data_IF_384104960960
#
_entry.id   IF_384104960960
#
_cell.length_a   1.000
_cell.length_b   1.000
_cell.length_c   1.000
_cell.angle_alpha   90.00
_cell.angle_beta   90.00
_cell.angle_gamma   90.00
#
_symmetry.space_group_name_H-M   'P 1'
#
loop_
_entity.id
_entity.type
_entity.pdbx_description
1 polymer ?
#
# COMPACT_ATOMS: atom_id res chain seq x y z
N UNK A 1 -16.94 -9.13 7.50
CA UNK A 1 -17.38 -9.77 8.84
C UNK A 1 -16.61 -11.17 9.12
N UNK A 2 -16.94 -12.18 8.36
CA UNK A 2 -16.75 -13.49 7.86
C UNK A 2 -15.60 -14.06 7.74
N UNK A 3 -14.76 -13.46 7.07
CA UNK A 3 -12.99 -13.36 6.63
C UNK A 3 -12.16 -12.64 7.72
N UNK A 4 -12.85 -12.17 8.47
CA UNK A 4 -12.24 -10.96 9.99
C UNK A 4 -12.11 -12.43 11.25
N UNK A 5 -13.70 -13.28 11.02
CA UNK A 5 -13.44 -13.97 12.05
C UNK A 5 -12.72 -15.11 11.77
N UNK A 6 -12.14 -16.00 10.42
CA UNK A 6 -11.53 -16.96 10.03
C UNK A 6 -10.07 -16.64 10.11
N UNK A 7 -9.56 -15.03 10.21
CA UNK A 7 -8.36 -14.46 10.60
C UNK A 7 -7.91 -15.20 12.01
N UNK A 8 -9.15 -14.29 12.91
CA UNK A 8 -8.89 -14.97 14.51
C UNK A 8 -8.78 -16.19 15.22
N UNK A 9 -10.03 -17.22 14.09
CA UNK A 9 -9.96 -18.65 14.37
C UNK A 9 -8.22 -19.35 14.31
N UNK A 10 -8.04 -18.50 12.82
CA UNK A 10 -6.49 -18.79 11.95
C UNK A 10 -5.21 -18.44 13.46
N UNK A 11 -5.47 -17.53 13.56
CA UNK A 11 -4.75 -17.14 14.78
C UNK A 11 -4.63 -18.33 16.21
N UNK A 12 -5.83 -17.86 16.24
CA UNK A 12 -6.07 -18.95 17.35
C UNK A 12 -5.45 -20.00 17.28
N UNK A 13 -5.57 -21.01 16.55
CA UNK A 13 -5.13 -21.91 15.79
C UNK A 13 -3.80 -22.30 16.02
N UNK A 14 -2.87 -21.44 15.40
CA UNK A 14 -1.42 -21.54 15.13
C UNK A 14 -0.91 -21.62 16.39
N UNK A 15 -1.77 -20.29 17.00
CA UNK A 15 -0.80 -20.14 18.78
C UNK A 15 -1.67 -21.26 19.57
N UNK A 16 -2.32 -22.17 19.41
CA UNK A 16 -2.88 -23.09 20.74
C UNK A 16 -1.81 -24.16 19.80
N UNK A 17 -1.69 -24.36 18.67
CA UNK A 17 -0.84 -25.58 18.03
C UNK A 17 0.81 -25.46 18.28
N UNK A 18 1.24 -24.17 18.74
CA UNK A 18 2.58 -24.06 19.04
C UNK A 18 2.57 -23.43 20.64
N UNK A 19 1.35 -23.48 21.41
CA UNK A 19 1.40 -23.87 22.79
C UNK A 19 1.65 -25.46 22.83
N UNK A 20 0.99 -26.18 22.22
CA UNK A 20 0.88 -28.02 22.61
C UNK A 20 2.28 -28.72 22.00
N UNK A 21 2.88 -27.64 20.68
CA UNK A 21 3.71 -28.76 19.97
C UNK A 21 5.07 -28.72 21.17
N UNK A 22 4.92 -27.63 22.03
CA UNK A 22 6.18 -27.90 22.96
C UNK A 22 7.60 -27.76 22.48
N UNK A 23 8.08 -26.73 21.60
CA UNK A 23 9.24 -26.69 21.06
C UNK A 23 9.62 -25.18 20.29
N UNK A 24 8.34 -24.39 20.30
CA UNK A 24 8.90 -23.19 19.30
C UNK A 24 7.93 -21.86 20.09
N UNK A 25 8.65 -21.15 19.88
CA UNK A 25 8.19 -19.58 20.40
C UNK A 25 7.22 -19.15 19.62
N UNK A 26 5.82 -18.75 20.01
CA UNK A 26 4.28 -19.02 19.71
C UNK A 26 4.49 -17.85 18.99
N UNK A 27 5.46 -16.43 19.11
CA UNK A 27 5.58 -15.14 18.09
C UNK A 27 6.45 -15.43 17.49
N UNK A 28 6.11 -13.93 16.32
CA UNK A 28 7.50 -14.01 15.82
C UNK A 28 7.38 -12.56 16.60
N UNK A 29 9.08 -12.49 17.06
CA UNK A 29 9.97 -11.63 17.84
C UNK A 29 10.57 -10.77 17.12
N UNK A 30 10.89 -9.73 16.57
CA UNK A 30 11.46 -9.00 16.49
C UNK A 30 12.37 -7.55 17.39
N UNK A 31 13.61 -7.91 17.56
CA UNK A 31 14.48 -7.34 18.17
C UNK A 31 15.30 -6.09 17.28
N UNK A 32 14.58 -4.76 17.54
CA UNK A 32 15.33 -3.62 16.47
C UNK A 32 15.90 -2.59 16.91
N UNK A 33 16.61 -2.11 16.55
CA UNK A 33 16.84 -0.55 17.31
C UNK A 33 16.74 0.98 16.56
N UNK A 34 16.18 1.84 16.95
CA UNK A 34 15.50 2.77 16.52
C UNK A 34 16.26 3.49 15.27
N UNK A 35 17.44 3.95 15.29
CA UNK A 35 18.41 4.23 14.25
C UNK A 35 18.58 3.16 13.66
N UNK A 36 18.27 2.15 13.68
CA UNK A 36 18.20 0.96 12.11
C UNK A 36 17.17 0.17 11.61
N UNK A 37 15.89 1.06 12.24
CA UNK A 37 14.80 -0.10 11.85
C UNK A 37 14.36 -0.57 10.44
N UNK A 38 14.72 0.13 9.42
CA UNK A 38 14.52 -1.12 8.45
C UNK A 38 15.33 -2.12 8.42
N UNK A 39 16.27 -2.01 8.62
CA UNK A 39 17.44 -2.68 8.08
C UNK A 39 17.48 -3.80 9.17
N UNK A 40 17.64 -3.59 10.58
CA UNK A 40 17.19 -4.33 11.65
C UNK A 40 15.92 -5.88 11.13
N UNK A 41 14.53 -5.06 10.41
CA UNK A 41 13.19 -6.00 10.35
C UNK A 41 13.99 -6.53 9.02
N UNK A 42 14.61 -6.15 8.00
CA UNK A 42 14.47 -6.55 6.91
C UNK A 42 15.60 -7.96 6.75
N UNK A 43 16.71 -7.88 7.97
CA UNK A 43 17.22 -9.26 8.30
C UNK A 43 17.14 -10.03 9.23
N UNK A 44 16.00 -9.62 9.59
CA UNK A 44 15.16 -10.76 10.59
C UNK A 44 13.95 -11.82 10.41
N UNK A 45 13.65 -10.56 9.21
CA UNK A 45 12.41 -11.16 8.48
C UNK A 45 12.96 -12.18 7.03
N UNK A 46 14.10 -11.91 6.77
CA UNK A 46 14.66 -12.54 5.82
C UNK A 46 15.13 -14.25 6.18
N UNK A 47 15.20 -14.29 7.94
CA UNK A 47 16.01 -15.15 8.35
C UNK A 47 14.76 -16.51 8.90
N UNK A 48 13.23 -16.06 8.97
CA UNK A 48 12.16 -16.75 9.82
C UNK A 48 11.67 -17.42 8.24
N UNK A 49 10.95 -18.77 8.51
CA UNK A 49 10.12 -19.50 8.14
C UNK A 49 9.19 -18.86 7.73
N UNK A 50 8.10 -19.29 6.79
CA UNK A 50 6.97 -18.84 6.18
C UNK A 50 5.94 -19.01 7.30
N UNK A 51 5.97 -19.92 8.14
CA UNK A 51 5.28 -20.57 8.98
C UNK A 51 5.77 -19.74 10.52
N UNK A 52 6.70 -19.23 10.82
CA UNK A 52 7.17 -17.72 11.64
C UNK A 52 6.93 -16.81 11.51
N UNK A 53 6.60 -16.10 10.11
CA UNK A 53 5.99 -15.36 9.89
C UNK A 53 4.49 -14.98 9.91
N UNK A 54 4.20 -15.63 10.20
CA UNK A 54 2.31 -15.83 10.18
C UNK A 54 2.16 -16.45 11.96
N UNK A 55 3.24 -15.61 12.81
CA UNK A 55 3.05 -15.95 14.27
C UNK A 55 2.43 -14.11 14.59
N UNK A 56 2.28 -14.13 16.06
CA UNK A 56 1.41 -13.45 16.31
C UNK A 56 3.04 -12.18 16.81
N UNK A 57 3.31 -11.13 16.07
CA UNK A 57 4.14 -10.22 15.87
C UNK A 57 4.36 -9.41 17.64
N UNK A 58 5.64 -9.71 17.87
CA UNK A 58 5.96 -9.05 19.48
C UNK A 58 7.55 -8.19 19.15
N UNK A 59 7.70 -6.94 19.06
CA UNK A 59 8.50 -5.89 18.96
C UNK A 59 9.46 -5.57 20.37
N UNK A 60 10.80 -5.63 20.35
CA UNK A 60 11.19 -4.81 21.62
C UNK A 60 12.27 -4.19 20.79
N UNK A 61 12.39 -2.92 21.22
CA UNK A 61 13.67 -2.28 21.12
C UNK A 61 14.36 -2.09 22.05
N UNK A 62 15.75 -2.85 21.47
CA UNK A 62 16.79 -2.93 21.69
C UNK A 62 17.48 -1.75 22.97
N UNK A 63 17.57 -1.62 24.31
CA UNK A 63 17.82 -1.27 24.76
C UNK A 63 16.84 -0.53 26.09
N UNK A 64 15.71 -1.22 25.50
CA UNK A 64 14.46 -0.35 25.96
C UNK A 64 13.86 -1.03 26.92
N UNK A 65 13.10 -1.06 28.16
CA UNK A 65 12.10 -2.00 28.88
C UNK A 65 11.39 -1.86 28.11
N UNK A 66 10.56 -2.70 27.21
CA UNK A 66 8.99 -2.65 27.06
C UNK A 66 8.01 -3.37 27.42
N UNK A 67 7.45 -2.04 28.24
CA UNK A 67 6.36 -2.44 29.49
C UNK A 67 5.00 -2.79 28.89
N UNK A 68 5.00 -1.92 27.73
CA UNK A 68 3.36 -2.20 27.25
C UNK A 68 3.52 -2.95 25.78
N UNK A 69 3.10 -4.39 25.51
CA UNK A 69 3.34 -5.14 24.29
C UNK A 69 2.52 -4.63 23.00
N UNK A 70 1.11 -3.90 23.54
CA UNK A 70 0.91 -3.09 22.17
C UNK A 70 0.69 -1.66 22.04
N UNK A 71 1.38 -0.74 22.67
CA UNK A 71 1.82 0.47 22.25
C UNK A 71 3.48 -0.09 21.72
N UNK A 72 4.09 -0.87 22.19
CA UNK A 72 5.30 -1.32 21.42
C UNK A 72 5.30 -1.29 19.83
N UNK A 73 4.56 -2.02 19.26
CA UNK A 73 3.91 -2.88 18.34
C UNK A 73 3.66 -1.82 17.23
N UNK A 74 2.69 -0.79 17.38
CA UNK A 74 2.24 0.25 17.19
C UNK A 74 3.26 1.55 16.75
N UNK A 75 3.79 1.59 17.59
CA UNK A 75 4.95 2.73 17.65
C UNK A 75 5.75 2.26 16.31
N UNK A 76 6.71 0.66 16.32
CA UNK A 76 6.80 0.13 15.68
C UNK A 76 6.75 0.21 14.20
N UNK A 77 5.04 0.04 13.75
CA UNK A 77 4.32 -0.08 12.64
C UNK A 77 4.28 1.78 11.88
N UNK A 78 4.17 2.78 13.07
CA UNK A 78 4.46 3.74 12.93
C UNK A 78 5.71 4.81 12.42
N UNK A 79 6.80 3.87 12.79
CA UNK A 79 8.15 4.66 12.72
C UNK A 79 8.56 4.41 11.28
N UNK A 80 7.89 3.28 10.84
CA UNK A 80 8.79 2.18 10.00
C UNK A 80 7.82 2.61 8.75
N UNK A 81 6.57 2.59 8.52
CA UNK A 81 5.51 3.43 7.77
C UNK A 81 6.20 5.16 7.07
N UNK A 82 6.22 5.52 8.56
CA UNK A 82 6.93 7.28 8.54
C UNK A 82 8.35 7.40 8.11
N UNK A 83 8.96 6.15 8.22
CA UNK A 83 10.34 6.32 7.65
C UNK A 83 10.78 5.56 6.24
N UNK A 84 9.86 4.63 5.61
CA UNK A 84 9.58 3.90 4.03
C UNK A 84 9.02 4.84 3.37
N UNK A 85 7.90 5.56 3.64
CA UNK A 85 7.14 6.75 2.75
C UNK A 85 7.38 8.07 3.19
N UNK A 86 8.72 8.21 3.36
CA UNK A 86 8.99 9.99 3.26
C UNK A 86 9.36 9.94 1.70
N UNK A 87 9.41 10.78 0.76
CA UNK A 87 9.61 11.11 0.10
C UNK A 87 11.25 10.98 -0.34
N UNK A 88 12.01 11.35 0.56
CA UNK A 88 13.58 11.31 0.62
C UNK A 88 13.84 9.95 0.64
N UNK A 89 12.88 8.81 1.01
CA UNK A 89 13.44 7.49 0.84
C UNK A 89 13.82 7.25 -1.03
N UNK A 90 12.63 7.70 -1.57
CA UNK A 90 12.43 7.68 -3.04
C UNK A 90 11.81 6.50 -3.48
N UNK A 91 11.31 5.49 -2.90
CA UNK A 91 10.33 4.31 -3.21
C UNK A 91 8.97 4.96 -3.64
N UNK A 92 8.45 5.72 -2.95
CA UNK A 92 7.14 6.14 -3.54
C UNK A 92 6.86 7.68 -3.90
N UNK A 93 6.02 8.35 -4.31
CA UNK A 93 5.65 9.44 -4.70
C UNK A 93 4.33 9.72 -3.87
N UNK A 94 4.09 10.82 -3.36
CA UNK A 94 3.12 11.28 -3.35
C UNK A 94 2.36 12.37 -4.39
N UNK A 95 0.96 12.29 -5.21
CA UNK A 95 0.51 12.95 -6.30
C UNK A 95 0.12 14.02 -5.57
N UNK A 96 0.04 15.52 -5.78
CA UNK A 96 -0.03 16.54 -5.33
C UNK A 96 -1.23 16.79 -5.20
N UNK A 97 -1.77 16.19 -6.22
CA UNK A 97 -3.67 16.88 -6.13
C UNK A 97 -4.39 15.80 -5.24
N UNK A 98 -4.43 14.56 -5.33
CA UNK A 98 -5.25 13.65 -4.31
C UNK A 98 -4.15 13.36 -3.18
N UNK A 99 -2.89 13.61 -2.78
CA UNK A 99 -2.48 13.33 -1.88
C UNK A 99 -1.98 11.57 -1.20
N UNK A 100 -2.60 10.77 -3.11
CA UNK A 100 -2.60 9.95 -3.05
C UNK A 100 -1.26 9.00 -3.32
N UNK A 101 -0.44 8.13 -2.15
CA UNK A 101 0.99 7.67 -2.39
C UNK A 101 0.86 6.46 -3.62
N UNK A 102 1.72 6.73 -4.80
CA UNK A 102 2.30 5.51 -5.40
C UNK A 102 3.21 5.61 -5.73
N UNK A 103 3.91 4.05 -6.27
CA UNK A 103 5.28 3.41 -6.47
C UNK A 103 6.02 4.48 -7.54
N UNK A 104 7.36 4.94 -7.28
CA UNK A 104 8.22 6.35 -7.91
C UNK A 104 8.87 4.87 -9.03
N UNK A 105 8.36 5.21 -10.25
CA UNK A 105 9.38 4.99 -12.02
C UNK A 105 11.16 4.85 -11.87
N UNK A 106 11.51 3.96 -11.44
CA UNK A 106 12.52 3.25 -11.25
C UNK A 106 13.15 1.90 -12.34
N UNK A 107 14.23 2.40 -13.12
CA UNK A 107 14.66 1.45 -13.88
C UNK A 107 16.06 1.11 -13.03
N UNK A 108 16.80 1.28 -12.17
CA UNK A 108 18.39 0.80 -11.61
C UNK A 108 17.96 0.70 -10.22
N UNK A 109 17.03 -0.75 -10.00
CA UNK A 109 16.81 -1.05 -8.65
C UNK A 109 17.87 -2.18 -8.61
N UNK A 110 18.73 -1.37 -7.31
CA UNK A 110 19.91 -2.29 -6.71
C UNK A 110 19.19 -3.34 -6.11
N UNK A 111 19.71 -4.56 -5.71
CA UNK A 111 19.31 -5.49 -4.77
C UNK A 111 19.25 -4.80 -3.54
N UNK A 112 19.31 -3.64 -2.93
CA UNK A 112 18.82 -3.54 -1.36
C UNK A 112 17.52 -2.77 -1.51
N UNK A 113 17.56 -2.08 -2.85
CA UNK A 113 16.10 -1.71 -2.84
C UNK A 113 15.09 -2.13 -3.21
N UNK A 114 15.90 -3.92 -3.99
CA UNK A 114 14.58 -4.76 -3.77
C UNK A 114 14.29 -5.73 -2.61
N UNK A 115 14.78 -6.12 -1.89
CA UNK A 115 14.93 -5.85 -0.43
C UNK A 115 13.70 -5.13 0.92
N UNK A 116 14.24 -3.78 0.26
CA UNK A 116 13.59 -3.21 1.28
C UNK A 116 11.74 -2.81 0.07
N UNK A 117 11.76 -2.45 -0.82
CA UNK A 117 10.82 -3.14 -1.34
C UNK A 117 9.42 -4.18 -1.52
N UNK A 118 9.93 -5.47 -1.08
CA UNK A 118 9.54 -6.50 -0.78
C UNK A 118 9.68 -5.94 1.10
N UNK A 119 10.38 -5.92 1.74
CA UNK A 119 10.16 -5.41 3.41
C UNK A 119 8.70 -4.81 3.33
N UNK A 120 8.38 -3.80 2.46
CA UNK A 120 6.76 -2.78 2.53
C UNK A 120 6.16 -3.90 2.72
N UNK A 121 5.66 -4.79 1.11
CA UNK A 121 4.71 -5.78 1.21
C UNK A 121 4.66 -6.85 2.27
N UNK A 122 5.62 -7.05 3.02
CA UNK A 122 5.79 -8.26 4.35
C UNK A 122 5.17 -7.02 5.38
N UNK A 123 5.41 -5.79 5.28
CA UNK A 123 4.81 -4.88 6.71
C UNK A 123 3.42 -5.10 6.55
N UNK A 124 2.95 -4.45 4.83
CA UNK A 124 1.93 -4.60 4.80
C UNK A 124 0.93 -5.89 5.43
N UNK A 125 1.81 -7.27 5.01
CA UNK A 125 0.96 -8.36 5.79
C UNK A 125 0.73 -8.80 6.67
N UNK A 126 2.25 -8.00 7.38
CA UNK A 126 2.08 -8.27 8.95
C UNK A 126 0.81 -7.52 9.86
N UNK A 127 1.08 -6.32 9.12
CA UNK A 127 -0.56 -5.42 9.60
C UNK A 127 -1.83 -5.94 9.24
N UNK A 128 -2.04 -6.87 8.83
CA UNK A 128 -3.20 -7.57 8.39
C UNK A 128 -3.52 -8.58 8.88
N UNK A 129 -2.14 -9.51 8.85
CA UNK A 129 -2.34 -10.50 10.49
C UNK A 129 -2.41 -10.03 11.89
N UNK A 130 -1.35 -9.03 12.19
CA UNK A 130 -1.62 -8.41 13.49
C UNK A 130 -2.74 -7.34 14.08
N UNK A 131 -3.83 -7.10 12.93
CA UNK A 131 -5.11 -6.31 13.08
C UNK A 131 -4.60 -4.88 13.52
N UNK A 132 -3.29 -4.45 12.60
CA UNK A 132 -2.95 -3.05 13.15
C UNK A 132 -2.82 -2.37 11.62
N UNK A 133 -4.34 -1.13 12.35
CA UNK A 133 -4.21 -0.04 10.93
C UNK A 133 -2.81 0.88 10.39
N UNK A 134 -2.70 1.32 9.47
CA UNK A 134 -1.50 1.41 8.94
C UNK A 134 -2.12 3.23 8.61
N UNK A 135 -1.19 4.08 8.61
CA UNK A 135 -1.70 5.77 8.36
C UNK A 135 -0.74 5.71 6.88
N UNK A 136 -1.02 5.03 6.07
CA UNK A 136 -1.02 4.76 4.02
C UNK A 136 -1.97 5.63 3.60
N UNK A 137 -1.76 5.93 2.32
CA UNK A 137 -2.89 6.51 1.63
C UNK A 137 -2.46 6.24 0.10
N UNK A 138 -2.46 4.79 0.09
CA UNK A 138 -2.80 4.27 -1.19
C UNK A 138 -3.68 4.38 -1.94
N UNK A 139 -3.73 4.68 -3.19
CA UNK A 139 -5.43 4.40 -3.76
C UNK A 139 -5.95 3.30 -4.14
N UNK A 140 -7.08 2.87 -4.14
CA UNK A 140 -8.01 1.77 -4.24
C UNK A 140 -7.25 0.22 -5.65
N UNK A 141 -6.78 0.97 -6.56
CA UNK A 141 -5.95 0.59 -7.47
C UNK A 141 -4.59 -0.62 -6.92
N UNK A 142 -4.21 0.36 -5.77
CA UNK A 142 -3.25 -0.94 -5.55
C UNK A 142 -3.86 -2.51 -4.92
N UNK A 143 -4.49 -2.43 -3.65
CA UNK A 143 -5.45 -3.54 -3.54
C UNK A 143 -6.28 -4.44 -4.40
N UNK A 144 -7.01 -3.87 -5.62
CA UNK A 144 -7.09 -4.56 -6.67
C UNK A 144 -5.92 -4.82 -7.19
N UNK A 145 -4.92 -4.93 -7.47
CA UNK A 145 -3.20 -5.40 -8.23
C UNK A 145 -2.93 -6.37 -6.85
N UNK A 146 -2.85 -6.23 -5.77
CA UNK A 146 -2.40 -7.19 -4.56
C UNK A 146 -3.16 -7.97 -5.09
N UNK A 147 -4.77 -8.58 -5.66
CA UNK A 147 -5.48 -9.58 -5.54
C UNK A 147 -5.71 -9.86 -7.36
N UNK A 148 -4.89 -9.54 -7.80
CA UNK A 148 -4.88 -10.05 -9.45
C UNK A 148 -6.37 -9.16 -10.07
N UNK A 149 -6.87 -8.27 -9.10
CA UNK A 149 -7.95 -7.68 -10.25
C UNK A 149 -7.58 -6.52 -11.11
N UNK A 150 -7.91 -6.84 -12.12
CA UNK A 150 -7.30 -5.41 -13.46
C UNK A 150 -8.06 -4.15 -13.11
N UNK A 151 -7.01 -3.25 -13.21
CA UNK A 151 -7.26 -1.70 -12.94
C UNK A 151 -7.53 -0.78 -14.61
N UNK A 152 -8.42 0.01 -14.35
CA UNK A 152 -8.77 0.81 -15.29
C UNK A 152 -8.76 2.08 -15.18
N UNK A 153 -8.95 3.07 -16.51
CA UNK A 153 -9.14 4.34 -16.04
C UNK A 153 -9.59 5.04 -15.04
N UNK A 154 -11.16 4.66 -14.79
CA UNK A 154 -11.46 5.31 -13.39
C UNK A 154 -10.77 4.84 -12.07
N UNK A 155 -9.93 3.68 -12.03
CA UNK A 155 -9.19 3.79 -10.70
C UNK A 155 -7.93 4.85 -10.62
N UNK A 156 -7.72 5.53 -11.96
CA UNK A 156 -6.94 6.45 -12.07
C UNK A 156 -7.80 8.03 -11.09
N UNK A 157 -8.78 7.87 -11.16
CA UNK A 157 -9.96 9.26 -10.76
C UNK A 157 -9.02 9.28 -9.20
N UNK A 158 -8.82 8.53 -8.07
CA UNK A 158 -8.13 8.40 -7.04
C UNK A 158 -6.79 9.11 -7.03
N UNK A 159 -6.04 8.58 -7.48
CA UNK A 159 -4.83 8.78 -7.72
C UNK A 159 -4.17 9.86 -8.41
N UNK A 160 -4.92 10.16 -9.72
CA UNK A 160 -4.39 11.36 -10.56
C UNK A 160 -6.05 11.97 -10.99
N UNK A 161 -6.74 12.78 -10.13
CA UNK A 161 -8.10 13.29 -10.68
C UNK A 161 -7.44 13.91 -12.13
N UNK A 162 -6.42 14.92 -12.20
CA UNK A 162 -6.00 15.48 -13.09
C UNK A 162 -5.83 14.98 -14.59
N UNK A 163 -5.08 13.91 -14.58
CA UNK A 163 -4.71 12.99 -15.56
C UNK A 163 -6.19 12.44 -15.95
N UNK A 164 -6.36 11.86 -15.45
CA UNK A 164 -7.90 11.31 -15.62
C UNK A 164 -8.44 12.34 -16.41
N UNK A 165 -8.99 13.42 -15.30
CA UNK A 165 -9.51 14.50 -16.60
C UNK A 165 -9.26 14.32 -17.87
N UNK A 166 -8.14 14.67 -17.64
CA UNK A 166 -7.61 15.20 -19.38
C UNK A 166 -7.71 13.50 -20.13
N UNK A 167 -7.14 12.87 -19.99
CA UNK A 167 -7.84 11.17 -20.40
C UNK A 167 -9.24 11.16 -20.80
N UNK A 168 -9.86 11.37 -19.99
CA UNK A 168 -11.67 11.52 -20.39
C UNK A 168 -12.08 12.94 -21.29
N UNK A 169 -11.47 13.71 -21.63
CA UNK A 169 -11.45 14.84 -22.67
C UNK A 169 -11.07 14.34 -24.07
N UNK A 170 -10.42 13.30 -23.86
CA UNK A 170 -9.48 12.95 -25.21
C UNK A 170 -10.29 11.75 -25.64
N UNK A 171 -10.93 11.00 -24.58
CA UNK A 171 -12.27 9.83 -25.52
C UNK A 171 -13.78 10.30 -25.47
N UNK A 172 -13.52 11.48 -24.94
CA UNK A 172 -15.28 12.07 -24.87
C UNK A 172 -15.16 13.42 -25.04
N UNK A 173 -14.82 14.19 -24.89
CA UNK A 173 -15.07 15.87 -25.09
C UNK A 173 -14.34 16.09 -26.50
N UNK A 174 -12.97 15.82 -27.14
CA UNK A 174 -11.93 16.46 -27.92
C UNK A 174 -12.82 15.90 -29.65
N UNK A 175 -12.87 17.09 -30.40
CA UNK A 175 -12.86 16.69 -31.46
C UNK A 175 -11.68 16.52 -32.83
N UNK A 176 -12.14 15.70 -33.39
CA UNK A 176 -11.30 15.30 -34.46
C UNK A 176 -9.92 16.40 -34.68
N UNK A 177 -10.32 18.00 -34.65
CA UNK A 177 -9.38 18.86 -34.78
C UNK A 177 -8.67 19.29 -33.58
N UNK A 178 -9.20 19.28 -32.53
CA UNK A 178 -8.44 19.38 -31.46
C UNK A 178 -7.53 17.72 -31.26
N UNK A 179 -7.88 16.88 -30.97
CA UNK A 179 -6.55 15.54 -31.06
C UNK A 179 -5.53 16.10 -31.65
N UNK A 180 -6.09 16.41 -33.03
CA UNK A 180 -4.85 16.37 -34.12
C UNK A 180 -4.03 17.75 -33.71
N UNK A 181 -4.24 18.90 -33.40
CA UNK A 181 -3.68 19.82 -32.21
C UNK A 181 -2.88 19.70 -31.25
N UNK A 182 -3.75 18.23 -30.34
CA UNK A 182 -2.61 18.41 -29.38
C UNK A 182 -1.08 17.53 -29.88
N UNK A 183 -0.60 17.54 -30.66
CA UNK A 183 0.61 17.12 -31.16
C UNK A 183 1.33 15.72 -30.12
N UNK A 184 0.49 14.73 -30.00
CA UNK A 184 0.62 13.73 -28.80
C UNK A 184 0.98 13.11 -30.14
N UNK A 185 2.17 11.68 -29.45
CA UNK A 185 2.48 10.68 -29.72
C UNK A 185 2.52 9.60 -28.82
N UNK A 186 2.69 8.08 -28.92
CA UNK A 186 2.20 7.19 -27.81
C UNK A 186 3.84 6.99 -26.82
N UNK A 187 4.15 8.21 -26.25
CA UNK A 187 5.12 8.40 -25.41
C UNK A 187 4.54 9.22 -24.23
N UNK A 188 5.13 9.14 -22.96
CA UNK A 188 5.04 10.01 -21.71
C UNK A 188 6.05 10.43 -21.38
N UNK A 189 6.33 11.62 -20.97
CA UNK A 189 7.51 12.22 -19.91
C UNK A 189 6.54 12.23 -18.66
N UNK A 190 8.03 11.82 -17.91
CA UNK A 190 7.74 11.59 -16.45
C UNK A 190 9.36 12.17 -15.99
N UNK A 191 9.29 12.91 -14.58
CA UNK A 191 10.48 13.53 -14.03
C UNK A 191 11.04 12.00 -13.01
N UNK A 192 12.30 11.55 -12.84
CA UNK A 192 12.75 11.30 -12.58
C UNK A 192 13.97 11.50 -11.36
N UNK A 193 14.44 11.59 -10.37
CA UNK A 193 15.55 12.14 -9.91
C UNK A 193 16.30 13.24 -10.08
N UNK A 194 14.85 14.34 -10.59
CA UNK A 194 15.45 15.76 -11.41
C UNK A 194 15.13 15.57 -12.88
N UNK A 195 15.35 14.29 -13.24
CA UNK A 195 15.93 14.12 -14.52
C UNK A 195 14.33 13.90 -15.77
N UNK A 196 14.63 14.38 -16.77
CA UNK A 196 13.36 13.92 -17.70
C UNK A 196 13.50 13.04 -18.38
N UNK A 197 12.47 11.85 -18.32
CA UNK A 197 12.31 10.65 -19.08
C UNK A 197 11.55 10.20 -19.42
N UNK A 198 11.36 9.78 -21.17
CA UNK A 198 10.58 9.47 -21.44
C UNK A 198 10.45 7.98 -21.54
N UNK A 199 8.94 7.47 -22.23
CA UNK A 199 8.57 6.07 -22.14
C UNK A 199 8.04 5.95 -23.08
N UNK A 200 8.07 4.73 -24.48
CA UNK A 200 7.44 4.75 -25.51
C UNK A 200 6.00 3.49 -24.83
N UNK A 201 5.25 4.36 -24.77
CA UNK A 201 3.82 3.16 -24.41
C UNK A 201 3.47 1.76 -25.12
N UNK A 202 4.05 1.96 -26.47
CA UNK A 202 3.84 0.79 -27.50
C UNK A 202 5.27 0.96 -28.51
N UNK A 203 5.71 -0.27 -29.02
CA UNK A 203 6.79 -0.05 -29.41
C UNK A 203 6.72 1.00 -31.01
N UNK A 204 7.68 2.14 -30.99
CA UNK A 204 7.46 2.96 -31.71
C UNK A 204 6.70 4.07 -31.48
N UNK A 205 6.32 4.11 -30.44
CA UNK A 205 5.20 5.04 -30.00
C UNK A 205 5.64 6.54 -30.65
N UNK A 206 6.90 6.73 -29.94
CA UNK A 206 7.40 7.93 -30.41
C UNK A 206 7.16 8.55 -31.95
N UNK A 207 7.23 8.23 -32.75
CA UNK A 207 6.60 8.35 -34.67
C UNK A 207 5.27 8.03 -34.40
N UNK A 208 4.02 7.26 -33.75
CA UNK A 208 3.00 6.81 -33.48
C UNK A 208 2.28 8.24 -33.16
N UNK A 209 1.39 8.72 -34.15
CA UNK A 209 0.44 10.11 -33.46
C UNK A 209 -0.74 10.25 -33.01
N UNK A 210 -1.21 10.29 -31.82
CA UNK A 210 -2.45 10.01 -32.05
C UNK A 210 -3.53 10.97 -32.64
N UNK A 211 -4.43 10.51 -32.57
CA UNK A 211 -5.35 10.44 -33.71
C UNK A 211 -6.90 9.58 -33.48
N UNK A 212 -7.92 10.81 -33.91
CA UNK A 212 -9.25 10.51 -33.17
C UNK A 212 -9.50 8.68 -33.75
N UNK A 213 -8.85 7.82 -34.56
CA UNK A 213 -9.03 6.71 -34.67
C UNK A 213 -8.58 5.58 -33.70
N UNK A 214 -7.39 6.09 -32.84
CA UNK A 214 -6.25 5.02 -31.91
C UNK A 214 -6.52 6.00 -30.33
N UNK A 215 -7.13 6.89 -29.97
CA UNK A 215 -7.70 7.63 -29.03
C UNK A 215 -7.67 6.44 -27.75
N UNK A 216 -8.66 5.70 -28.09
CA UNK A 216 -8.88 4.44 -27.10
C UNK A 216 -7.45 3.70 -26.58
N UNK A 217 -6.44 3.30 -28.04
CA UNK A 217 -5.15 2.81 -27.89
C UNK A 217 -4.54 3.50 -26.99
N UNK A 218 -4.54 4.64 -27.32
CA UNK A 218 -3.71 5.78 -26.41
C UNK A 218 -3.80 5.63 -24.98
N UNK A 219 -5.37 6.01 -24.86
CA UNK A 219 -5.51 5.71 -23.28
C UNK A 219 -5.23 4.79 -22.19
N UNK A 220 -5.56 3.33 -23.35
CA UNK A 220 -5.35 2.53 -22.80
C UNK A 220 -3.85 2.26 -22.67
N UNK A 221 -2.91 2.28 -22.86
CA UNK A 221 -1.78 2.18 -22.88
C UNK A 221 -0.94 3.10 -21.92
N UNK A 222 -1.66 4.59 -21.81
CA UNK A 222 -1.63 5.41 -20.68
C UNK A 222 -1.62 4.92 -19.31
N UNK A 223 -3.17 4.58 -19.14
CA UNK A 223 -3.87 3.74 -17.86
C UNK A 223 -2.58 2.41 -17.63
N UNK A 224 -2.29 1.39 -18.70
CA UNK A 224 -1.54 0.83 -18.59
C UNK A 224 0.37 1.22 -18.22
N UNK A 225 0.46 2.01 -18.72
CA UNK A 225 1.83 2.32 -17.91
C UNK A 225 2.25 2.84 -16.25
N UNK A 226 0.98 4.02 -16.02
CA UNK A 226 0.86 4.19 -14.91
C UNK A 226 0.46 3.46 -13.83
N UNK A 227 0.20 2.19 -14.46
CA UNK A 227 -0.57 1.08 -13.07
C UNK A 227 0.64 -0.03 -13.25
N UNK A 228 0.92 -0.29 -13.91
CA UNK A 228 1.84 -1.80 -14.33
C UNK A 228 2.82 -1.11 -15.03
N UNK A 229 3.40 -0.87 -15.95
CA UNK A 229 4.88 -0.59 -16.85
C UNK A 229 6.07 0.23 -15.93
N UNK A 230 5.35 1.33 -15.58
CA UNK A 230 6.24 2.35 -14.36
C UNK A 230 6.49 1.81 -13.11
N UNK A 231 5.58 0.56 -12.66
CA UNK A 231 5.28 -0.32 -11.63
C UNK A 231 6.32 -1.32 -11.73
N UNK A 232 6.51 -2.16 -13.06
CA UNK A 232 6.32 -3.72 -12.69
C UNK A 232 7.30 -4.63 -11.91
N UNK A 233 8.49 -4.22 -11.72
CA UNK A 233 9.93 -5.02 -11.11
C UNK A 233 9.52 -5.00 -9.72
N UNK A 234 9.35 -3.72 -9.20
CA UNK A 234 8.88 -3.02 -7.64
C UNK A 234 7.79 -3.84 -7.12
N UNK A 235 6.74 -3.65 -7.95
CA UNK A 235 5.22 -4.07 -7.65
C UNK A 235 5.28 -5.38 -7.44
N UNK A 236 6.11 -6.33 -8.23
CA UNK A 236 6.26 -7.66 -8.08
C UNK A 236 6.71 -8.46 -6.70
N UNK A 237 8.39 -7.54 -6.60
CA UNK A 237 8.80 -8.17 -5.11
C UNK A 237 8.05 -7.18 -3.80
N UNK A 238 6.81 -6.63 -4.05
CA UNK A 238 6.58 -5.66 -3.46
C UNK A 238 5.32 -6.63 -3.12
N UNK A 239 4.75 -7.56 -4.08
CA UNK A 239 3.34 -8.42 -3.55
C UNK A 239 3.85 -9.19 -3.37
N UNK A 240 5.27 -10.29 -3.51
CA UNK A 240 5.59 -10.81 -3.18
C UNK A 240 5.86 -11.25 -1.42
N UNK A 241 6.80 -10.19 -1.32
CA UNK A 241 6.49 -9.77 0.65
C UNK A 241 5.19 -9.60 1.21
N UNK A 242 4.20 -9.21 0.65
CA UNK A 242 2.63 -9.23 1.06
C UNK A 242 2.39 -10.49 1.43
N UNK A 243 2.03 -11.62 0.15
CA UNK A 243 1.34 -12.96 -0.51
C UNK A 243 2.46 -14.18 0.76
N UNK A 244 4.08 -13.39 0.92
CA UNK A 244 4.39 -14.35 2.02
C UNK A 244 3.85 -14.66 3.49
N UNK A 245 3.24 -13.15 3.58
CA UNK A 245 2.61 -13.38 5.30
C UNK A 245 1.19 -13.78 5.12
N UNK A 246 0.51 -12.91 4.24
CA UNK A 246 -0.92 -13.07 4.19
C UNK A 246 -0.99 -14.89 3.87
N UNK A 247 -0.20 -15.34 2.69
CA UNK A 247 -0.89 -16.14 2.06
C UNK A 247 -1.82 -16.51 0.88
N UNK A 248 -1.31 -16.59 0.19
CA UNK A 248 -1.99 -16.56 -1.77
C UNK A 248 -3.71 -17.01 -1.95
N UNK A 249 -3.98 -17.93 -0.51
CA UNK A 249 -5.50 -18.46 -0.48
C UNK A 249 -6.14 -17.59 0.31
N UNK A 250 -5.64 -17.05 1.52
CA UNK A 250 -6.57 -15.77 2.33
C UNK A 250 -7.02 -14.62 1.21
N UNK A 251 -5.69 -14.20 1.07
CA UNK A 251 -5.69 -13.02 -0.16
C UNK A 251 -6.96 -12.94 -1.17
N UNK A 252 -7.02 -14.37 -2.06
CA UNK A 252 -8.15 -14.43 -2.72
C UNK A 252 -9.67 -14.62 -2.10
N UNK A 253 -9.90 -14.51 -1.05
CA UNK A 253 -11.07 -14.68 -0.56
C UNK A 253 -11.62 -13.01 0.00
N UNK A 254 -10.61 -12.50 0.04
CA UNK A 254 -11.02 -10.92 0.32
C UNK A 254 -11.22 -9.87 -1.17
N UNK A 255 -12.52 -9.08 -1.01
CA UNK A 255 -12.49 -8.18 -2.36
C UNK A 255 -11.37 -7.39 -2.00
N UNK A 256 -11.10 -6.06 -3.32
CA UNK A 256 -10.03 -5.25 -2.76
C UNK A 256 -10.39 -4.46 -1.57
N UNK A 257 -12.09 -3.94 -1.75
CA UNK A 257 -12.41 -2.67 -0.58
C UNK A 257 -11.85 -3.64 0.79
N UNK A 258 -12.31 -4.83 1.13
CA UNK A 258 -12.39 -5.67 2.29
C UNK A 258 -10.61 -5.35 2.81
N UNK A 259 -10.00 -5.22 1.77
CA UNK A 259 -8.97 -5.63 2.06
C UNK A 259 -7.99 -4.24 2.75
N UNK A 260 -8.20 -3.40 1.51
CA UNK A 260 -8.46 -1.75 1.90
C UNK A 260 -8.71 -1.16 3.10
N UNK A 261 -9.93 -1.64 3.91
CA UNK A 261 -10.17 -1.31 5.25
C UNK A 261 -9.61 -1.93 6.22
N UNK A 262 -9.20 -3.12 5.61
CA UNK A 262 -8.34 -4.29 6.78
C UNK A 262 -6.53 -3.57 7.14
N UNK A 263 -6.17 -2.76 6.01
CA UNK A 263 -4.81 -2.19 5.90
C UNK A 263 -5.17 -0.51 6.52
N UNK A 264 -6.17 -0.28 5.94
CA UNK A 264 -5.69 1.71 6.43
C UNK A 264 -7.01 1.76 7.50
N UNK A 265 -7.93 0.93 7.73
CA UNK A 265 -9.04 1.33 8.59
C UNK A 265 -10.76 2.08 7.39
N UNK A 266 -11.33 2.53 8.45
CA UNK A 266 -12.53 2.86 7.76
C UNK A 266 -12.87 4.56 8.06
N UNK A 267 -12.47 5.10 7.29
CA UNK A 267 -12.90 6.79 7.30
C UNK A 267 -14.13 7.19 7.14
N UNK A 268 -15.32 6.44 6.92
CA UNK A 268 -16.58 6.58 7.87
C UNK A 268 -16.61 6.48 9.49
N UNK A 269 -16.49 7.61 9.99
CA UNK A 269 -16.57 7.88 11.01
C UNK A 269 -18.13 8.44 11.60
N UNK A 270 -18.46 7.34 12.39
CA UNK A 270 -20.11 7.43 12.88
C UNK A 270 -20.08 8.70 13.94
N UNK A 271 -20.21 9.97 14.02
CA UNK A 271 -20.30 10.56 15.03
C UNK A 271 -21.41 10.57 16.05
N UNK A 272 -22.31 9.83 15.43
CA UNK A 272 -23.78 9.99 16.38
C UNK A 272 -23.32 8.63 17.19
N UNK A 273 -22.76 7.65 16.64
CA UNK A 273 -22.06 5.95 17.82
C UNK A 273 -21.34 6.51 18.46
N UNK A 274 -20.49 7.34 18.24
CA UNK A 274 -19.26 7.95 18.67
C UNK A 274 -19.91 8.75 20.18
N UNK A 275 -20.74 9.52 19.40
CA UNK A 275 -21.50 10.39 20.87
C UNK A 275 -22.68 9.66 21.90
N UNK A 276 -22.51 8.70 21.30
CA UNK A 276 -23.73 7.90 22.01
C UNK A 276 -23.13 6.69 22.92
N UNK A 277 -21.82 6.71 22.71
CA UNK A 277 -21.42 5.72 23.49
C UNK A 277 -19.67 6.36 24.59
N UNK A 278 -19.79 7.74 23.98
CA UNK A 278 -18.87 8.65 24.94
C UNK A 278 -18.71 8.52 25.98
N UNK A 279 -17.98 8.58 27.34
CA UNK A 279 -17.96 8.31 28.81
C UNK A 279 -17.18 9.38 29.16
N UNK A 280 -17.67 10.24 29.73
CA UNK A 280 -17.08 11.71 30.33
C UNK A 280 -16.56 11.18 31.87
N UNK A 281 -15.63 12.03 32.02
CA UNK A 281 -14.84 12.09 32.95
C UNK A 281 -14.01 12.85 33.58
N UNK A 282 -13.68 13.67 34.73
CA UNK A 282 -13.33 14.76 35.79
C UNK A 282 -13.96 16.30 35.57
N UNK A 283 -15.70 15.33 35.62
CA UNK A 283 -16.75 16.22 35.95
C UNK A 283 -17.12 16.98 34.47
N UNK A 284 -17.04 16.61 33.42
CA UNK A 284 -17.49 16.58 32.36
C UNK A 284 -18.72 16.04 31.99
N UNK A 285 -19.45 16.32 31.51
CA UNK A 285 -20.93 15.58 31.00
C UNK A 285 -21.05 16.01 29.49
N UNK A 286 -21.98 15.37 28.54
CA UNK A 286 -22.40 15.80 27.19
C UNK A 286 -22.79 16.93 27.02
N UNK A 287 -23.44 17.61 28.02
CA UNK A 287 -23.96 19.32 28.08
C UNK A 287 -23.16 19.82 28.54
N UNK A 288 -21.96 19.78 28.72
CA UNK A 288 -20.83 20.85 28.79
C UNK A 288 -20.19 21.42 28.37
N UNK A 289 -20.54 22.92 28.19
CA UNK A 289 -20.34 23.92 26.86
C UNK A 289 -19.10 23.51 26.04
N UNK A 290 -17.81 22.38 26.76
CA UNK A 290 -16.74 22.77 25.66
C UNK A 290 -16.37 21.04 25.04
N UNK A 291 -17.58 20.21 25.66
CA UNK A 291 -18.21 19.31 25.06
C UNK A 291 -19.06 19.35 23.98
N UNK A 292 -20.14 19.84 24.29
CA UNK A 292 -20.95 20.29 23.00
C UNK A 292 -20.62 21.20 21.34
#
# INVERSE_FOLDING_TARGET
MENSMTMRTELQDSFFHAMFSGVTCPYLVLEVRRDWLVRDTICQLQLKSPADLRKQLKVRFVGEDGIDEGGVQKEFFQLLVREIFDEKYGMFYNNTDSNMCWFSPEPESDALYMQEMRLVGMVLGLAVYNSVILNIHFPHALYKKLLGVPVYLNDLLQLDPSLYSSLIKILHTFSPEEIESCDQTFEVSYKQNGQHQTYQLIPNGSTYKLSFDNKIEFVNSYVDFIFNSSCESQFEVFRDGFLDIVGSSFAMNLSPLELELIICGSSDLDFDTLDKYAVYDGGYKRDTPVVE
#
